data_IF_734760809908
#
_entry.id   IF_734760809908
#
_cell.length_a   1.000
_cell.length_b   1.000
_cell.length_c   1.000
_cell.angle_alpha   90.00
_cell.angle_beta   90.00
_cell.angle_gamma   90.00
#
_symmetry.space_group_name_H-M   'P 1'
#
loop_
_entity.id
_entity.type
_entity.pdbx_description
1 polymer ?
#
# COMPACT_ATOMS: atom_id res chain seq x y z
N UNK A 1 24.93 18.48 6.28
CA UNK A 1 23.80 18.43 5.46
C UNK A 1 22.80 18.52 6.46
N UNK A 2 22.11 19.22 6.08
CA UNK A 2 20.82 19.71 7.41
C UNK A 2 19.53 18.63 7.95
N UNK A 3 19.45 18.55 8.31
CA UNK A 3 18.56 17.19 8.43
C UNK A 3 17.32 17.54 9.39
N UNK A 4 16.00 17.32 8.57
CA UNK A 4 14.68 17.60 9.01
C UNK A 4 14.03 16.23 10.16
N UNK A 5 13.76 16.31 11.41
CA UNK A 5 13.16 15.29 12.15
C UNK A 5 11.92 15.86 12.71
N UNK A 6 11.51 16.73 13.05
CA UNK A 6 10.31 17.08 13.30
C UNK A 6 9.36 17.72 12.43
N UNK A 7 7.90 17.18 13.16
CA UNK A 7 6.74 17.91 12.62
C UNK A 7 6.08 18.63 13.60
N UNK A 8 6.05 19.59 13.36
CA UNK A 8 5.02 21.09 14.16
C UNK A 8 3.76 21.03 14.32
N UNK A 9 3.42 20.61 15.21
CA UNK A 9 1.60 20.62 15.20
C UNK A 9 0.95 21.70 15.99
N UNK A 10 2.00 23.41 16.35
CA UNK A 10 1.62 24.37 16.72
C UNK A 10 1.33 25.02 16.14
N UNK A 11 0.41 26.15 15.90
CA UNK A 11 -0.11 27.02 15.52
C UNK A 11 0.95 28.15 15.41
N UNK A 12 1.74 28.71 14.27
CA UNK A 12 2.62 29.78 14.32
C UNK A 12 2.27 30.80 13.43
N UNK A 13 2.54 31.56 13.84
CA UNK A 13 2.29 33.18 13.33
C UNK A 13 2.07 32.62 11.77
N UNK A 14 1.02 33.21 10.86
CA UNK A 14 0.91 33.43 9.33
C UNK A 14 2.16 33.92 8.95
N UNK A 15 2.70 34.66 9.47
CA UNK A 15 4.13 35.77 8.96
C UNK A 15 5.35 34.59 8.58
N UNK A 16 5.28 33.48 9.85
CA UNK A 16 6.04 32.62 10.05
C UNK A 16 6.80 31.75 9.37
N UNK A 17 5.02 30.74 8.68
CA UNK A 17 4.55 30.40 7.79
C UNK A 17 5.31 30.80 6.55
N UNK A 18 4.46 31.69 6.11
CA UNK A 18 4.87 32.40 4.76
C UNK A 18 6.39 32.71 4.15
N UNK A 19 7.17 32.58 5.14
CA UNK A 19 8.51 33.05 5.30
C UNK A 19 9.45 31.66 4.88
N UNK A 20 8.78 30.80 6.03
CA UNK A 20 9.58 29.39 5.30
C UNK A 20 9.79 29.06 4.17
N UNK A 21 11.16 28.42 3.85
CA UNK A 21 11.42 27.27 2.66
C UNK A 21 10.52 26.76 2.50
N UNK A 22 10.49 26.35 1.34
CA UNK A 22 8.86 25.16 0.77
C UNK A 22 10.16 23.77 0.43
N UNK A 23 9.13 22.58 0.68
CA UNK A 23 9.51 21.52 0.21
C UNK A 23 8.46 21.08 -0.58
N UNK A 24 8.45 20.81 -1.77
CA UNK A 24 7.77 20.45 -2.71
C UNK A 24 8.00 19.19 -2.86
N UNK A 25 6.53 18.02 -2.57
CA UNK A 25 7.22 16.49 -2.62
C UNK A 25 5.51 15.82 -3.13
N UNK A 26 5.46 14.80 -4.44
CA UNK A 26 4.45 14.32 -4.68
C UNK A 26 4.38 13.07 -3.62
N UNK A 27 3.24 12.85 -3.56
CA UNK A 27 2.32 11.91 -2.47
C UNK A 27 3.05 10.64 -2.18
N UNK A 28 3.62 10.03 -2.98
CA UNK A 28 4.37 8.91 -2.72
C UNK A 28 6.16 9.32 -1.56
N UNK A 29 6.69 10.59 -1.95
CA UNK A 29 7.74 11.11 -1.14
C UNK A 29 7.18 11.28 0.11
N UNK A 30 5.91 11.81 0.13
CA UNK A 30 5.17 12.39 1.98
C UNK A 30 4.78 11.05 2.72
N UNK A 31 4.58 10.09 2.25
CA UNK A 31 4.76 8.56 2.89
C UNK A 31 5.89 8.35 3.29
N UNK A 32 6.93 8.47 3.15
CA UNK A 32 8.61 8.04 2.95
C UNK A 32 8.18 8.87 4.33
N UNK A 33 9.38 7.73 5.62
CA UNK A 33 10.03 8.19 7.03
C UNK A 33 11.25 8.56 6.29
N UNK A 34 11.96 8.40 5.62
CA UNK A 34 13.43 8.86 5.43
C UNK A 34 13.87 8.55 3.99
N UNK A 35 14.37 9.98 3.86
CA UNK A 35 15.08 10.10 2.10
C UNK A 35 15.29 11.46 2.40
N UNK A 36 16.23 11.99 0.84
CA UNK A 36 16.88 12.84 0.56
C UNK A 36 16.18 13.80 -0.05
N UNK A 37 16.15 14.68 0.08
CA UNK A 37 15.03 15.95 -0.98
C UNK A 37 15.64 17.24 -0.95
N UNK A 38 15.75 18.05 -2.01
CA UNK A 38 15.87 19.15 -2.11
C UNK A 38 14.81 20.64 -2.35
N UNK A 39 15.08 21.37 -0.74
CA UNK A 39 13.97 22.57 -0.99
C UNK A 39 13.59 23.20 -2.27
N UNK A 40 12.91 23.73 -2.15
CA UNK A 40 12.78 24.92 -3.37
C UNK A 40 13.81 26.22 -3.85
N UNK A 41 14.33 26.31 -2.35
CA UNK A 41 15.60 27.36 -2.33
C UNK A 41 16.46 26.41 -3.28
N UNK A 42 16.68 25.03 -3.41
CA UNK A 42 18.00 24.63 -3.96
C UNK A 42 18.92 23.96 -2.77
N UNK A 43 18.42 23.73 -1.67
CA UNK A 43 19.46 23.39 -0.68
C UNK A 43 19.09 21.80 -0.01
N UNK A 44 19.86 21.34 -0.36
CA UNK A 44 20.26 19.90 -0.17
C UNK A 44 19.62 19.30 1.69
N UNK A 45 18.42 18.54 1.45
CA UNK A 45 18.35 18.41 3.26
C UNK A 45 17.61 16.79 3.61
N UNK A 46 18.13 16.41 4.04
CA UNK A 46 17.72 15.02 4.63
C UNK A 46 16.77 14.92 5.85
N UNK A 47 15.21 14.11 4.92
CA UNK A 47 14.09 14.25 6.08
C UNK A 47 14.18 12.81 6.83
N UNK A 48 13.89 12.86 8.33
CA UNK A 48 13.95 12.02 8.49
C UNK A 48 12.82 11.60 9.86
N UNK A 49 11.48 11.18 9.69
CA UNK A 49 10.15 10.91 10.64
C UNK A 49 9.78 9.96 10.91
N UNK A 50 9.28 9.95 12.14
CA UNK A 50 8.46 8.97 12.73
C UNK A 50 7.96 7.93 11.64
N UNK A 51 8.05 6.49 11.73
CA UNK A 51 7.47 5.35 10.66
C UNK A 51 6.00 5.83 10.67
N UNK A 52 4.86 5.61 9.30
CA UNK A 52 3.37 6.05 9.40
C UNK A 52 3.10 7.37 9.42
N UNK A 53 4.06 8.42 9.59
CA UNK A 53 4.22 9.65 9.17
C UNK A 53 4.06 10.17 7.77
N UNK A 54 2.70 10.60 7.35
CA UNK A 54 2.21 11.44 6.32
C UNK A 54 2.69 12.51 6.33
N UNK A 55 3.08 13.40 4.96
CA UNK A 55 3.01 14.77 4.87
C UNK A 55 1.83 15.62 4.40
N UNK A 56 1.48 16.32 4.96
CA UNK A 56 0.45 16.85 4.27
C UNK A 56 0.66 18.64 3.85
N UNK A 57 -0.60 18.97 2.52
CA UNK A 57 -0.18 20.55 2.44
C UNK A 57 -0.55 21.55 3.53
N UNK A 58 0.97 21.87 3.71
CA UNK A 58 0.79 23.13 4.32
C UNK A 58 1.89 22.51 6.10
N UNK A 59 1.40 21.38 6.39
CA UNK A 59 2.65 20.85 7.72
C UNK A 59 3.99 21.74 7.70
N UNK A 60 4.27 21.64 8.80
CA UNK A 60 5.16 22.60 9.06
C UNK A 60 6.68 21.69 9.78
N UNK A 61 7.81 21.10 9.77
CA UNK A 61 8.45 20.39 9.60
C UNK A 61 10.10 21.68 10.29
N UNK A 62 10.59 21.36 10.93
CA UNK A 62 11.42 21.47 12.01
C UNK A 62 12.89 20.79 11.76
N UNK A 63 14.08 21.20 11.46
CA UNK A 63 15.04 21.12 11.38
C UNK A 63 16.10 20.73 12.79
N UNK A 64 17.25 20.18 12.55
CA UNK A 64 17.71 20.08 13.65
C UNK A 64 18.65 21.46 14.22
N UNK A 65 18.58 22.37 13.43
CA UNK A 65 19.53 23.59 13.54
C UNK A 65 17.92 24.63 13.81
N UNK A 66 16.90 24.10 14.39
CA UNK A 66 15.91 25.16 14.24
C UNK A 66 14.88 25.77 13.46
N UNK A 67 15.45 25.57 11.78
CA UNK A 67 14.73 26.03 10.75
C UNK A 67 14.03 25.43 10.55
N UNK A 68 12.71 26.29 10.04
CA UNK A 68 11.50 25.64 9.90
C UNK A 68 11.70 25.56 8.34
N UNK A 69 10.45 24.62 7.63
CA UNK A 69 10.25 23.73 6.37
C UNK A 69 8.83 23.57 5.94
N UNK A 70 7.86 24.35 5.08
CA UNK A 70 6.71 23.85 5.03
C UNK A 70 6.55 22.95 3.68
N UNK A 71 5.51 22.05 4.01
CA UNK A 71 5.42 21.17 2.91
C UNK A 71 4.35 21.61 2.25
N UNK A 72 4.68 21.33 0.73
CA UNK A 72 3.69 21.53 -0.48
C UNK A 72 3.61 20.45 -1.45
N UNK A 73 2.24 20.19 -1.28
CA UNK A 73 2.07 18.75 -2.59
C UNK A 73 1.85 19.49 -3.88
N UNK A 74 3.12 18.64 -4.66
CA UNK A 74 3.24 18.31 -5.74
C UNK A 74 2.25 18.67 -6.93
N UNK A 75 2.36 19.09 -8.00
CA UNK A 75 1.62 18.81 -8.83
C UNK A 75 2.42 17.24 -9.62
N UNK A 76 1.25 16.21 -9.77
CA UNK A 76 1.73 15.02 -10.24
C UNK A 76 0.59 14.87 -10.87
N UNK A 77 0.90 13.71 -11.96
CA UNK A 77 0.44 12.66 -12.60
C UNK A 77 -0.88 12.36 -12.44
N UNK A 78 -2.32 13.00 -11.98
CA UNK A 78 -3.72 12.15 -11.22
C UNK A 78 -4.41 11.88 -12.45
N UNK A 79 -5.33 10.83 -12.47
CA UNK A 79 -6.68 10.75 -12.95
C UNK A 79 -7.96 11.52 -12.36
N UNK A 80 -8.35 12.52 -12.77
CA UNK A 80 -9.86 12.97 -12.51
C UNK A 80 -10.60 12.40 -13.11
N UNK A 81 -11.52 11.70 -11.94
CA UNK A 81 -13.01 10.90 -12.32
C UNK A 81 -13.71 11.77 -11.98
N UNK A 82 -15.06 12.02 -13.08
CA UNK A 82 -16.25 12.30 -12.76
C UNK A 82 -17.30 11.65 -12.93
N UNK A 83 -19.13 12.02 -13.19
CA UNK A 83 -19.63 11.34 -13.57
C UNK A 83 -21.10 12.38 -13.49
N UNK A 84 -21.92 11.85 -14.46
CA UNK A 84 -23.21 12.44 -14.30
C UNK A 84 -24.11 12.45 -13.24
N UNK A 85 -24.22 11.19 -12.63
CA UNK A 85 -24.81 10.87 -11.39
C UNK A 85 -23.85 10.24 -10.01
N UNK A 86 -24.23 10.63 -8.70
CA UNK A 86 -24.01 10.17 -7.59
C UNK A 86 -23.68 8.76 -7.63
N UNK A 87 -24.55 8.27 -7.96
CA UNK A 87 -24.35 7.01 -7.91
C UNK A 87 -23.00 5.82 -8.69
N UNK A 88 -22.85 6.58 -9.86
CA UNK A 88 -21.47 6.37 -10.46
C UNK A 88 -20.42 6.30 -9.89
N UNK A 89 -20.25 7.50 -9.29
CA UNK A 89 -19.00 8.13 -8.67
C UNK A 89 -19.18 7.40 -7.08
N UNK A 90 -20.19 6.60 -6.80
CA UNK A 90 -19.95 6.50 -5.61
C UNK A 90 -19.65 4.77 -5.98
N UNK A 91 -20.12 4.12 -6.99
CA UNK A 91 -19.98 2.95 -7.18
C UNK A 91 -17.99 2.62 -7.58
N UNK A 92 -17.97 3.86 -8.36
CA UNK A 92 -16.82 3.70 -8.70
C UNK A 92 -15.42 4.34 -7.33
N UNK A 93 -15.70 4.76 -6.34
CA UNK A 93 -15.36 5.17 -4.93
C UNK A 93 -15.31 3.87 -4.28
N UNK A 94 -16.41 2.74 -4.38
CA UNK A 94 -16.50 1.47 -3.30
C UNK A 94 -15.71 1.14 -4.18
N UNK A 95 -15.36 0.43 -5.39
CA UNK A 95 -14.69 -0.49 -6.54
C UNK A 95 -13.07 -0.40 -6.11
N UNK A 96 -12.69 1.35 -6.34
CA UNK A 96 -11.38 1.67 -5.54
C UNK A 96 -10.92 1.47 -4.72
N UNK A 97 -11.88 1.82 -3.11
CA UNK A 97 -11.72 1.32 -2.11
C UNK A 97 -11.48 -0.13 -1.78
N UNK A 98 -12.33 -0.99 -2.25
CA UNK A 98 -11.91 -2.24 -2.54
C UNK A 98 -10.37 -3.27 -3.04
N UNK A 99 -10.10 -2.24 -3.45
CA UNK A 99 -8.56 -2.17 -4.10
C UNK A 99 -7.07 -1.57 -3.19
N UNK A 100 -7.81 -0.94 -2.41
CA UNK A 100 -7.00 -0.34 -1.74
C UNK A 100 -6.16 0.84 -2.54
N UNK A 101 -6.93 1.43 -3.67
CA UNK A 101 -5.76 2.46 -3.88
C UNK A 101 -6.14 3.71 -3.06
N UNK A 102 -5.35 4.21 -3.24
CA UNK A 102 -5.25 6.11 -2.15
C UNK A 102 -5.78 6.87 -3.21
N UNK A 103 -7.19 7.37 -2.75
CA UNK A 103 -8.26 8.22 -3.83
C UNK A 103 -8.59 9.26 -2.62
N UNK A 104 -8.62 10.80 -3.17
CA UNK A 104 -9.08 11.75 -2.66
C UNK A 104 -10.29 12.04 -2.99
N UNK A 105 -11.26 12.39 -2.26
CA UNK A 105 -13.20 12.00 -2.40
C UNK A 105 -13.08 13.70 -2.34
N UNK A 106 -14.12 14.20 -2.88
CA UNK A 106 -14.62 15.03 -2.79
C UNK A 106 -16.51 14.79 -3.39
N UNK A 107 -17.18 16.16 -2.95
CA UNK A 107 -18.57 15.67 -3.44
C UNK A 107 -18.49 15.46 -4.97
N UNK A 108 -17.83 16.07 -5.95
CA UNK A 108 -17.80 16.21 -7.46
C UNK A 108 -16.85 15.28 -8.19
N UNK A 109 -16.10 15.07 -7.73
CA UNK A 109 -14.78 14.13 -8.36
C UNK A 109 -14.27 13.31 -7.37
N UNK A 110 -13.46 12.44 -7.90
CA UNK A 110 -12.38 11.85 -7.00
C UNK A 110 -10.99 12.11 -7.67
N UNK A 111 -10.04 11.94 -6.98
CA UNK A 111 -8.69 12.22 -7.83
C UNK A 111 -8.14 10.39 -7.70
N UNK A 112 -7.11 9.82 -7.88
CA UNK A 112 -6.48 9.21 -7.98
C UNK A 112 -5.09 9.23 -8.21
N UNK A 113 -4.00 8.39 -8.65
CA UNK A 113 -2.84 8.36 -9.01
C UNK A 113 -2.79 8.03 -11.06
N UNK A 114 -2.29 8.50 -11.63
CA UNK A 114 -2.56 7.54 -12.83
C UNK A 114 -1.86 6.74 -13.00
N UNK A 115 -3.03 5.83 -13.16
CA UNK A 115 -2.82 4.00 -13.31
C UNK A 115 -3.70 3.56 -14.50
N UNK A 116 -2.88 3.16 -15.71
CA UNK A 116 -4.13 2.61 -16.81
C UNK A 116 -4.97 1.45 -16.69
N UNK A 117 -4.88 0.69 -15.88
CA UNK A 117 -5.71 -0.52 -15.36
C UNK A 117 -6.64 0.17 -14.53
N UNK A 118 -6.82 1.08 -13.81
CA UNK A 118 -8.36 1.76 -12.84
C UNK A 118 -8.47 2.74 -14.14
N UNK A 119 -7.95 3.20 -14.82
CA UNK A 119 -8.76 4.14 -15.59
C UNK A 119 -9.45 3.72 -16.65
N UNK A 120 -9.30 2.41 -17.23
CA UNK A 120 -10.15 1.34 -18.11
C UNK A 120 -11.25 1.43 -17.57
N UNK A 121 -10.77 0.23 -16.24
CA UNK A 121 -11.89 0.31 -15.11
C UNK A 121 -13.25 1.41 -14.72
N UNK A 122 -12.45 2.19 -14.47
CA UNK A 122 -13.76 3.58 -13.99
C UNK A 122 -14.41 4.00 -15.81
N UNK A 123 -13.86 4.09 -16.60
CA UNK A 123 -14.56 3.95 -17.88
C UNK A 123 -15.43 3.04 -18.18
N UNK A 124 -15.18 2.04 -17.84
CA UNK A 124 -16.18 0.64 -18.12
C UNK A 124 -16.96 1.03 -17.06
N UNK A 125 -17.34 1.47 -15.76
CA UNK A 125 -18.11 1.92 -15.01
C UNK A 125 -19.34 3.29 -15.16
N UNK A 126 -18.53 4.04 -16.55
CA UNK A 126 -19.40 4.86 -17.12
C UNK A 126 -19.13 6.21 -16.57
N UNK A 127 -18.09 6.27 -15.39
CA UNK A 127 -16.99 7.46 -15.03
C UNK A 127 -16.69 8.49 -16.45
N UNK A 128 -16.33 9.58 -16.31
CA UNK A 128 -15.85 10.74 -16.83
C UNK A 128 -14.30 10.35 -16.76
N UNK A 129 -13.35 10.23 -17.12
CA UNK A 129 -11.83 10.02 -16.43
C UNK A 129 -11.11 11.13 -17.24
N UNK A 130 -10.18 11.68 -16.83
CA UNK A 130 -9.17 12.72 -17.51
C UNK A 130 -7.80 12.46 -16.77
N UNK A 131 -6.64 12.97 -16.85
CA UNK A 131 -5.77 13.03 -16.88
C UNK A 131 -4.76 14.22 -16.53
N UNK A 132 -4.73 14.61 -15.45
CA UNK A 132 -4.31 15.71 -15.03
C UNK A 132 -3.31 16.29 -14.27
N UNK A 133 -2.44 17.09 -13.93
CA UNK A 133 -1.42 17.34 -13.50
C UNK A 133 -1.82 18.28 -12.32
N UNK A 134 -2.16 17.65 -11.13
CA UNK A 134 -2.63 18.45 -10.15
C UNK A 134 -2.26 17.88 -8.63
N UNK A 135 -2.05 18.82 -7.54
CA UNK A 135 -1.21 18.33 -6.47
C UNK A 135 -2.69 17.17 -6.20
N UNK A 136 -2.31 15.90 -5.24
CA UNK A 136 -2.77 15.40 -4.80
C UNK A 136 -2.96 14.70 -3.32
N UNK A 137 -3.47 14.91 -2.56
CA UNK A 137 -4.25 14.59 -0.80
C UNK A 137 -4.89 13.85 -0.47
N UNK A 138 -5.22 12.43 -1.26
CA UNK A 138 -5.44 11.26 -0.55
C UNK A 138 -6.62 11.23 0.90
N UNK A 139 -7.35 11.00 1.04
CA UNK A 139 -7.83 10.36 2.24
C UNK A 139 -7.17 9.12 3.11
N UNK A 140 -6.72 9.35 4.36
CA UNK A 140 -5.83 8.59 5.08
C UNK A 140 -6.76 7.84 5.44
N UNK A 141 -7.07 6.39 5.17
CA UNK A 141 -7.64 5.23 4.82
C UNK A 141 -7.86 5.03 7.02
N UNK A 142 -9.30 4.44 6.88
CA UNK A 142 -9.81 4.07 8.30
C UNK A 142 -9.24 3.51 8.88
N UNK A 143 -8.04 3.31 8.93
CA UNK A 143 -7.12 2.43 10.13
C UNK A 143 -5.52 3.35 10.09
N UNK A 144 -5.51 3.93 9.21
CA UNK A 144 -4.09 5.13 9.56
C UNK A 144 -4.10 5.51 10.24
N UNK A 145 -4.49 6.17 11.44
CA UNK A 145 -4.31 6.72 12.57
C UNK A 145 -4.14 5.74 14.21
N UNK A 146 -3.79 4.44 13.34
CA UNK A 146 -3.61 3.57 13.88
C UNK A 146 -2.06 2.96 13.90
N UNK A 147 -1.62 2.90 12.66
CA UNK A 147 -0.31 2.29 11.74
C UNK A 147 0.99 3.09 12.15
N UNK A 148 1.07 4.10 13.23
CA UNK A 148 2.28 4.09 14.40
C UNK A 148 2.89 2.14 15.14
N UNK A 149 1.74 1.23 14.86
CA UNK A 149 2.06 0.30 15.00
C UNK A 149 2.68 -0.31 13.66
N UNK A 150 3.48 -1.07 12.72
CA UNK A 150 3.93 -1.63 11.34
C UNK A 150 2.83 -2.93 11.80
N UNK A 151 3.14 -3.24 10.45
CA UNK A 151 2.38 -4.27 10.18
C UNK A 151 3.11 -5.34 10.29
N UNK A 152 3.07 -5.84 11.68
CA UNK A 152 3.85 -7.16 12.15
C UNK A 152 2.37 -7.60 11.83
N UNK A 153 2.70 -8.78 10.69
CA UNK A 153 1.98 -9.91 10.73
C UNK A 153 2.62 -10.99 11.43
N UNK A 154 2.63 -10.85 12.43
CA UNK A 154 2.48 -11.90 13.88
C UNK A 154 2.23 -13.15 13.53
N UNK A 155 2.44 -13.88 12.38
CA UNK A 155 2.88 -14.95 12.14
C UNK A 155 3.72 -16.46 12.90
N UNK A 156 4.67 -15.55 13.25
CA UNK A 156 5.97 -16.42 13.36
C UNK A 156 6.28 -16.62 15.01
N UNK A 157 5.46 -16.09 16.08
CA UNK A 157 6.01 -16.33 17.23
C UNK A 157 5.17 -17.24 17.97
N UNK A 158 3.56 -17.40 16.98
CA UNK A 158 3.15 -18.11 17.57
C UNK A 158 2.53 -19.69 16.41
N UNK A 159 3.80 -19.78 15.46
CA UNK A 159 3.22 -20.87 14.47
C UNK A 159 4.18 -21.49 15.14
N UNK A 160 5.28 -21.76 15.22
CA UNK A 160 6.12 -22.62 16.02
C UNK A 160 5.49 -23.79 17.09
N UNK A 161 4.70 -22.39 18.26
CA UNK A 161 4.32 -23.22 19.16
C UNK A 161 3.12 -24.44 18.95
N UNK A 162 2.29 -23.70 18.04
CA UNK A 162 0.60 -23.65 17.34
C UNK A 162 0.90 -25.43 16.81
N UNK A 163 2.74 -24.94 15.74
CA UNK A 163 2.92 -26.27 14.82
C UNK A 163 2.99 -27.41 16.19
N UNK A 164 3.96 -27.05 17.17
CA UNK A 164 4.59 -28.32 17.84
C UNK A 164 3.38 -28.81 18.79
N UNK A 165 2.41 -28.11 19.24
CA UNK A 165 1.23 -28.52 19.45
C UNK A 165 0.30 -29.30 19.05
N UNK A 166 0.16 -28.73 17.37
CA UNK A 166 -0.40 -29.76 16.64
C UNK A 166 0.44 -30.96 16.01
N UNK A 167 1.82 -31.12 16.18
CA UNK A 167 2.27 -31.75 15.96
C UNK A 167 2.29 -32.96 16.94
N UNK A 168 2.10 -32.67 18.36
CA UNK A 168 1.81 -33.81 19.57
C UNK A 168 0.66 -34.09 19.51
N UNK A 169 -0.53 -33.06 19.40
CA UNK A 169 -1.80 -34.21 18.81
C UNK A 169 -2.01 -35.18 18.13
N UNK A 170 -1.34 -35.09 16.46
CA UNK A 170 -1.01 -35.37 15.64
C UNK A 170 -0.43 -36.95 15.95
N UNK A 171 0.79 -36.58 16.71
CA UNK A 171 1.57 -38.26 17.34
C UNK A 171 0.63 -38.83 18.72
N UNK A 172 -0.42 -38.45 19.08
CA UNK A 172 -1.17 -38.89 20.56
C UNK A 172 -2.38 -39.66 19.47
N UNK A 173 -2.62 -39.04 18.31
CA UNK A 173 -4.00 -40.02 17.80
C UNK A 173 -3.73 -40.82 16.54
N UNK A 174 -2.41 -40.58 16.14
CA UNK A 174 -2.23 -41.63 14.73
C UNK A 174 -1.14 -42.76 15.45
N UNK A 175 -0.93 -43.03 17.07
CA UNK A 175 -0.19 -44.18 17.13
C UNK A 175 -0.60 -45.67 16.10
N UNK A 176 0.26 -45.88 14.92
CA UNK A 176 0.09 -46.40 14.41
C UNK A 176 1.09 -46.59 12.82
N UNK A 177 2.10 -46.68 13.45
CA UNK A 177 3.63 -46.47 12.25
C UNK A 177 3.39 -48.17 11.45
N UNK A 178 2.92 -48.00 9.69
CA UNK A 178 2.58 -49.28 8.93
C UNK A 178 4.08 -48.96 8.61
N UNK A 179 5.21 -49.49 8.78
CA UNK A 179 6.68 -49.37 8.28
C UNK A 179 6.19 -49.95 6.72
N UNK A 180 6.06 -49.58 6.12
CA UNK A 180 6.10 -49.79 4.43
C UNK A 180 7.79 -49.35 4.25
N UNK A 181 8.64 -50.10 4.85
CA UNK A 181 10.09 -50.35 4.20
C UNK A 181 10.25 -50.60 2.46
N UNK A 182 10.55 -49.31 2.30
CA UNK A 182 11.27 -49.13 0.57
C UNK A 182 12.49 -48.63 0.90
N UNK A 183 13.54 -49.53 0.66
CA UNK A 183 14.81 -50.03 0.61
C UNK A 183 15.06 -48.78 -0.55
N UNK A 184 16.03 -47.86 -0.88
CA UNK A 184 16.02 -46.85 -2.25
C UNK A 184 17.62 -47.77 -2.38
N UNK A 185 18.07 -48.59 -2.94
CA UNK A 185 19.90 -48.61 -3.64
C UNK A 185 19.77 -48.49 -5.00
N UNK A 186 20.77 -47.98 -5.34
CA UNK A 186 21.14 -47.84 -6.90
C UNK A 186 20.47 -46.62 -7.77
N UNK A 187 21.13 -45.85 -8.55
CA UNK A 187 22.12 -45.08 -9.14
C UNK A 187 21.14 -46.04 -10.37
N UNK A 188 20.65 -45.46 -11.54
CA UNK A 188 20.65 -45.52 -12.70
C UNK A 188 19.42 -44.41 -13.46
N UNK A 189 20.59 -43.49 -14.52
CA UNK A 189 19.76 -42.57 -15.43
C UNK A 189 18.94 -43.39 -16.10
N UNK A 190 17.81 -42.44 -16.58
CA UNK A 190 17.54 -42.48 -18.58
C UNK A 190 16.24 -41.81 -18.29
N UNK A 191 15.91 -40.78 -19.30
CA UNK A 191 15.10 -40.46 -19.88
C UNK A 191 13.93 -41.80 -20.53
N UNK A 192 12.70 -41.63 -20.64
CA UNK A 192 11.59 -42.29 -21.22
C UNK A 192 10.42 -41.39 -21.12
N UNK A 193 9.68 -40.72 -22.06
CA UNK A 193 8.63 -40.44 -22.33
C UNK A 193 7.77 -42.01 -22.53
N UNK A 194 6.49 -41.89 -21.91
CA UNK A 194 5.23 -42.08 -22.50
C UNK A 194 4.06 -41.93 -22.00
N UNK A 195 3.38 -41.86 -23.10
CA UNK A 195 1.59 -41.49 -23.13
C UNK A 195 1.45 -43.00 -22.09
N UNK A 196 0.22 -42.73 -21.64
CA UNK A 196 -0.99 -43.64 -21.43
C UNK A 196 -2.67 -42.99 -20.83
N UNK A 197 -3.47 -43.31 -21.62
CA UNK A 197 -5.00 -42.68 -21.15
C UNK A 197 -5.08 -43.67 -20.06
N UNK A 198 -6.07 -42.80 -19.27
CA UNK A 198 -7.35 -43.40 -18.22
C UNK A 198 -8.17 -42.47 -18.62
N UNK A 199 -9.52 -42.32 -19.55
CA UNK A 199 -10.62 -42.25 -18.54
C UNK A 199 -11.75 -42.68 -17.80
N UNK A 200 -11.85 -41.77 -17.17
CA UNK A 200 -13.06 -41.96 -16.01
C UNK A 200 -14.82 -41.23 -16.39
N UNK A 201 -15.18 -41.73 -17.03
CA UNK A 201 -17.01 -41.28 -17.11
C UNK A 201 -17.43 -41.42 -15.28
N UNK A 202 -18.19 -39.86 -15.67
CA UNK A 202 -18.61 -39.57 -14.77
C UNK A 202 -20.25 -39.05 -14.93
N UNK A 203 -21.25 -39.88 -15.18
CA UNK A 203 -22.45 -39.76 -15.39
C UNK A 203 -23.38 -39.28 -13.85
N UNK A 204 -23.85 -37.99 -14.87
CA UNK A 204 -24.74 -37.33 -13.61
C UNK A 204 -26.18 -38.07 -14.18
N UNK A 205 -26.85 -37.87 -13.07
CA UNK A 205 -28.60 -38.02 -12.90
C UNK A 205 -28.78 -36.84 -12.31
N UNK A 206 -29.80 -35.83 -13.45
CA UNK A 206 -30.71 -35.14 -12.71
C UNK A 206 -31.84 -35.25 -12.44
N UNK A 207 -32.39 -34.66 -10.95
CA UNK A 207 -33.86 -34.41 -10.78
C UNK A 207 -33.99 -32.98 -10.35
#
# INVERSE_FOLDING_TARGET
MRTIDKRLTAKLASVLVKRAPTLTLPYDMRCKSRFAATLDSGEEVGVVLPRGTILREGDMLVANDGALVRVVAAAQSVLRVRAHDRLTLTRAAYHLGNRHTPVEVSAEELKLEADPVLEDMLKRLGALVERVELPFEPESGAYGRHLGGGHRHGHDETFAEDYALAQRVFDEHHGHAHSHGHAHDDDCGHDHAHCDGHAHDHSHEHR
#
